data_IF_295907109180
#
_entry.id   IF_295907109180
#
_cell.length_a   1.000
_cell.length_b   1.000
_cell.length_c   1.000
_cell.angle_alpha   90.00
_cell.angle_beta   90.00
_cell.angle_gamma   90.00
#
_symmetry.space_group_name_H-M   'P 1'
#
loop_
_entity.id
_entity.type
_entity.pdbx_description
1 polymer ?
#
# COMPACT_ATOMS: atom_id res chain seq x y z
N UNK A 1 -23.45 -28.17 21.45
CA UNK A 1 -22.46 -28.18 21.28
C UNK A 1 -21.75 -29.10 20.04
N UNK A 2 -22.18 -29.55 18.99
CA UNK A 2 -21.42 -30.24 18.06
C UNK A 2 -21.89 -29.10 16.96
N UNK A 3 -22.69 -28.00 17.00
CA UNK A 3 -23.27 -26.79 16.19
C UNK A 3 -22.07 -25.96 16.50
N UNK A 4 -21.38 -25.46 17.77
CA UNK A 4 -19.70 -25.14 18.01
C UNK A 4 -18.75 -25.43 17.22
N UNK A 5 -18.29 -27.00 17.41
CA UNK A 5 -17.16 -27.59 16.84
C UNK A 5 -17.16 -27.65 15.74
N UNK A 6 -18.27 -27.58 14.96
CA UNK A 6 -18.43 -27.32 13.53
C UNK A 6 -18.30 -25.88 12.98
N UNK A 7 -18.61 -24.93 13.67
CA UNK A 7 -18.55 -23.63 13.03
C UNK A 7 -16.70 -23.29 13.51
N UNK A 8 -16.18 -23.90 14.80
CA UNK A 8 -14.64 -23.51 14.93
C UNK A 8 -14.04 -24.52 14.05
N UNK A 9 -14.21 -25.21 13.35
CA UNK A 9 -13.32 -26.24 12.45
C UNK A 9 -13.78 -25.11 11.22
N UNK A 10 -14.57 -24.89 10.93
CA UNK A 10 -14.73 -23.79 9.39
C UNK A 10 -14.00 -22.53 9.55
N UNK A 11 -14.60 -21.98 11.16
CA UNK A 11 -13.85 -20.69 11.39
C UNK A 11 -11.90 -20.93 11.70
N UNK A 12 -11.47 -22.53 11.57
CA UNK A 12 -9.97 -22.23 11.72
C UNK A 12 -9.93 -22.31 10.13
N UNK A 13 -10.33 -22.16 9.10
CA UNK A 13 -10.28 -22.30 7.66
C UNK A 13 -10.28 -21.19 7.28
N UNK A 14 -10.98 -19.84 7.88
CA UNK A 14 -11.26 -18.32 7.75
C UNK A 14 -10.16 -17.69 8.19
N UNK A 15 -10.05 -16.41 7.62
CA UNK A 15 -8.85 -15.42 8.19
C UNK A 15 -10.14 -13.95 7.46
N UNK A 16 -9.54 -12.98 7.99
CA UNK A 16 -9.67 -11.99 7.83
C UNK A 16 -9.30 -11.41 7.11
N UNK A 17 -9.73 -10.68 6.42
CA UNK A 17 -8.99 -9.59 5.46
C UNK A 17 -9.15 -8.36 4.88
N UNK A 18 -8.80 -7.37 5.05
CA UNK A 18 -8.83 -6.12 5.66
C UNK A 18 -7.28 -5.53 4.36
N UNK A 19 -8.13 -3.82 3.78
CA UNK A 19 -7.21 -3.54 3.04
C UNK A 19 -7.10 -1.72 3.27
N UNK A 20 -5.63 -1.30 3.67
CA UNK A 20 -6.35 -0.01 4.01
C UNK A 20 -5.53 1.35 3.29
N UNK A 21 -6.10 2.52 2.94
CA UNK A 21 -5.50 3.14 2.23
C UNK A 21 -5.88 4.91 3.51
N UNK A 22 -5.17 5.64 2.80
CA UNK A 22 -5.41 6.88 3.47
C UNK A 22 -5.77 8.18 2.51
N UNK A 23 -6.74 8.61 2.80
CA UNK A 23 -7.80 9.35 2.56
C UNK A 23 -7.63 10.93 3.26
N UNK A 24 -7.56 11.95 2.28
CA UNK A 24 -8.33 13.07 3.21
C UNK A 24 -9.51 13.40 3.78
N UNK A 25 -9.92 14.22 3.88
CA UNK A 25 -11.68 14.43 5.00
C UNK A 25 -12.73 14.55 3.74
N UNK A 26 -12.08 14.62 2.35
CA UNK A 26 -13.37 14.59 1.61
C UNK A 26 -13.19 13.30 0.71
N UNK A 27 -12.52 12.30 1.19
CA UNK A 27 -12.49 10.96 0.54
C UNK A 27 -11.44 10.56 -0.57
N UNK A 28 -10.49 11.80 -0.86
CA UNK A 28 -9.68 11.45 -1.90
C UNK A 28 -8.50 10.61 -1.47
N UNK A 29 -8.41 9.49 -2.24
CA UNK A 29 -6.71 8.94 -1.76
C UNK A 29 -5.90 9.30 -2.18
N UNK A 30 -4.98 9.26 -0.90
CA UNK A 30 -3.72 9.97 -0.70
C UNK A 30 -2.91 9.24 -0.76
N UNK A 31 -2.76 7.50 -0.55
CA UNK A 31 -2.40 6.65 -0.86
C UNK A 31 -2.54 5.48 0.11
N UNK A 32 -2.18 4.58 -1.39
CA UNK A 32 -2.57 3.13 -0.76
C UNK A 32 -2.56 2.28 -1.33
N UNK A 33 -2.09 0.45 -1.03
CA UNK A 33 -1.58 -0.67 -1.99
C UNK A 33 -0.66 -0.31 -3.73
N UNK A 34 -1.68 0.47 -4.30
CA UNK A 34 -1.25 0.54 -5.65
C UNK A 34 -0.52 1.09 -5.42
N UNK A 35 0.08 2.22 -4.76
CA UNK A 35 1.13 3.57 -4.96
C UNK A 35 2.08 3.12 -3.78
N UNK A 36 1.73 2.36 -3.05
CA UNK A 36 2.92 1.36 -2.44
C UNK A 36 3.49 0.71 -3.43
N UNK A 37 2.78 -0.26 -4.25
CA UNK A 37 3.39 -0.62 -5.25
C UNK A 37 4.57 -0.18 -5.88
N UNK A 38 3.83 0.75 -6.71
CA UNK A 38 4.69 1.77 -7.72
C UNK A 38 6.28 2.30 -7.01
N UNK A 39 5.74 2.86 -5.59
CA UNK A 39 7.27 3.08 -5.05
C UNK A 39 8.35 1.87 -4.61
N UNK A 40 7.70 0.85 -4.66
CA UNK A 40 8.76 -0.12 -4.58
C UNK A 40 9.44 -0.78 -5.67
N UNK A 41 8.40 -0.72 -6.86
CA UNK A 41 9.53 -0.81 -7.82
C UNK A 41 10.11 0.02 -8.70
N UNK A 42 9.97 1.46 -8.15
CA UNK A 42 10.85 2.62 -8.16
C UNK A 42 12.14 2.15 -7.87
N UNK A 43 12.06 1.70 -6.82
CA UNK A 43 13.18 1.48 -5.63
C UNK A 43 14.04 0.53 -6.53
N UNK A 44 13.09 -0.61 -6.79
CA UNK A 44 13.69 -1.85 -7.36
C UNK A 44 14.94 -1.37 -8.80
N UNK A 45 13.68 -0.83 -9.54
CA UNK A 45 13.78 -1.18 -10.65
C UNK A 45 14.60 0.24 -11.14
N UNK A 46 14.81 1.38 -10.22
CA UNK A 46 15.35 3.09 -10.86
C UNK A 46 14.90 3.84 -12.37
N UNK A 47 13.45 3.52 -12.13
CA UNK A 47 12.68 3.73 -12.88
C UNK A 47 11.21 3.81 -13.08
N UNK A 48 11.08 4.75 -13.62
CA UNK A 48 8.87 5.25 -13.56
C UNK A 48 8.36 3.81 -14.52
N UNK A 49 9.23 4.37 -16.19
CA UNK A 49 8.53 3.17 -16.88
C UNK A 49 9.01 1.93 -16.89
N UNK A 50 10.00 1.44 -16.10
CA UNK A 50 9.75 0.07 -15.77
C UNK A 50 8.81 -0.62 -14.59
N UNK A 51 8.84 0.62 -13.66
CA UNK A 51 7.26 0.60 -12.79
C UNK A 51 6.06 0.19 -13.67
N UNK A 52 5.86 1.47 -14.16
CA UNK A 52 4.55 1.71 -15.08
C UNK A 52 4.43 -0.04 -15.89
N UNK A 53 5.25 -0.31 -16.90
CA UNK A 53 5.32 -1.63 -17.27
C UNK A 53 4.81 -2.89 -16.19
N UNK A 54 5.71 -2.91 -15.48
CA UNK A 54 5.15 -3.98 -14.45
C UNK A 54 3.77 -3.85 -13.60
N UNK A 55 3.58 -2.58 -13.42
CA UNK A 55 1.97 -2.66 -13.09
C UNK A 55 1.06 -2.14 -13.81
N UNK A 56 1.22 -2.60 -14.97
CA UNK A 56 -0.10 -2.02 -16.75
C UNK A 56 -0.61 -1.80 -16.51
N UNK A 57 0.24 -0.41 -16.20
CA UNK A 57 0.04 0.94 -16.48
C UNK A 57 0.49 1.82 -17.60
N UNK A 58 0.06 2.74 -17.89
CA UNK A 58 1.05 3.94 -18.67
C UNK A 58 1.48 4.87 -17.69
N UNK A 59 2.68 5.58 -18.66
CA UNK A 59 3.69 6.05 -17.71
C UNK A 59 2.99 7.26 -17.29
N UNK A 60 2.55 8.21 -17.81
CA UNK A 60 0.98 9.36 -17.53
C UNK A 60 0.59 8.63 -16.21
N UNK A 61 -0.25 8.07 -16.37
CA UNK A 61 -1.26 7.01 -14.90
C UNK A 61 -0.25 7.34 -13.53
N UNK A 62 0.75 6.76 -13.65
CA UNK A 62 1.80 6.17 -12.90
C UNK A 62 2.09 7.36 -12.26
N UNK A 63 2.94 8.22 -13.53
CA UNK A 63 3.09 9.92 -12.83
C UNK A 63 2.36 10.13 -12.16
N UNK A 64 0.75 10.36 -12.81
CA UNK A 64 -0.18 11.34 -11.98
C UNK A 64 -0.55 10.91 -11.09
N UNK A 65 -0.86 9.46 -10.32
CA UNK A 65 -1.18 8.91 -8.72
C UNK A 65 -0.11 9.71 -8.09
N UNK A 66 1.17 9.55 -8.42
CA UNK A 66 2.67 10.17 -8.03
C UNK A 66 2.41 11.78 -7.43
N UNK A 67 2.29 12.31 -8.24
CA UNK A 67 1.46 13.86 -8.32
C UNK A 67 0.38 14.06 -7.75
N UNK A 68 -0.32 13.39 -7.41
CA UNK A 68 -1.19 13.45 -6.53
C UNK A 68 -1.66 13.28 -5.16
N UNK A 69 -0.23 12.44 -5.00
CA UNK A 69 0.45 12.02 -3.46
C UNK A 69 0.83 13.06 -2.82
N UNK A 70 2.05 13.87 -3.84
CA UNK A 70 2.62 14.84 -4.01
C UNK A 70 1.80 16.59 -3.34
N UNK A 71 0.76 16.47 -4.09
CA UNK A 71 -0.03 17.36 -3.92
C UNK A 71 -0.72 17.36 -2.40
N UNK A 72 -1.47 16.65 -2.20
CA UNK A 72 -1.82 16.59 -1.09
C UNK A 72 -1.03 16.60 0.21
N UNK A 73 0.08 15.93 0.12
CA UNK A 73 1.01 16.18 1.15
C UNK A 73 1.93 17.01 1.36
N UNK A 74 2.01 18.17 0.35
CA UNK A 74 3.25 18.99 -0.19
C UNK A 74 4.48 18.76 0.41
N UNK A 75 4.77 17.36 -0.39
CA UNK A 75 6.18 17.30 -0.55
C UNK A 75 6.33 16.12 -1.82
N UNK A 76 7.84 16.23 -2.18
CA UNK A 76 8.07 15.42 -2.84
C UNK A 76 8.41 14.03 -2.76
N UNK A 77 8.02 13.04 -3.25
CA UNK A 77 8.29 11.82 -3.17
C UNK A 77 8.76 10.95 -3.98
N UNK A 78 9.08 11.35 -5.41
CA UNK A 78 10.01 11.10 -6.39
C UNK A 78 11.07 12.07 -7.02
N UNK A 79 11.91 11.75 -7.30
CA UNK A 79 13.04 12.51 -7.73
C UNK A 79 12.87 12.00 -9.36
N UNK A 80 13.36 12.69 -10.44
CA UNK A 80 13.56 11.88 -11.92
C UNK A 80 14.29 12.97 -12.23
N UNK A 81 15.77 12.18 -12.58
CA UNK A 81 17.01 12.78 -13.13
C UNK A 81 17.26 11.96 -14.56
N UNK A 82 17.94 13.39 -15.35
CA UNK A 82 17.66 12.44 -17.02
C UNK A 82 18.95 11.73 -17.13
N UNK A 83 19.79 11.48 -16.21
CA UNK A 83 20.82 10.29 -16.16
C UNK A 83 20.88 9.41 -15.65
N UNK A 84 20.19 9.18 -14.09
CA UNK A 84 20.24 8.82 -13.06
C UNK A 84 18.76 8.06 -13.17
N UNK A 85 17.95 8.20 -13.66
CA UNK A 85 16.69 7.70 -13.63
C UNK A 85 16.25 7.99 -12.07
N UNK A 86 15.18 7.38 -11.81
CA UNK A 86 14.12 7.94 -10.59
C UNK A 86 14.65 6.90 -9.79
N UNK A 87 14.39 8.00 -8.45
CA UNK A 87 14.49 7.60 -6.87
C UNK A 87 13.61 8.25 -6.05
N UNK A 88 13.17 7.23 -5.08
CA UNK A 88 12.37 8.08 -3.86
C UNK A 88 13.37 9.18 -3.45
N UNK A 89 12.57 10.07 -2.73
CA UNK A 89 13.37 11.55 -1.70
C UNK A 89 13.37 10.97 -0.32
N UNK A 90 14.24 11.34 0.44
CA UNK A 90 14.11 10.68 2.25
C UNK A 90 12.22 10.63 2.27
N UNK A 91 11.39 11.40 2.17
CA UNK A 91 10.06 11.78 2.32
C UNK A 91 9.13 10.78 1.70
N UNK A 92 9.85 10.21 0.64
CA UNK A 92 8.97 8.92 -0.35
C UNK A 92 9.21 7.96 0.60
N UNK A 93 10.55 7.61 0.96
CA UNK A 93 11.04 6.61 1.74
C UNK A 93 10.32 6.58 3.02
N UNK A 94 10.41 7.22 3.73
CA UNK A 94 9.61 8.06 4.88
C UNK A 94 8.20 6.76 4.64
N UNK A 95 7.36 7.71 3.54
CA UNK A 95 5.90 7.33 3.15
C UNK A 95 5.68 6.18 3.06
N UNK A 96 6.75 5.36 2.20
CA UNK A 96 6.35 3.82 1.87
C UNK A 96 6.89 2.88 3.18
N UNK A 97 7.57 3.24 4.14
CA UNK A 97 8.14 2.58 5.28
C UNK A 97 6.72 2.73 6.50
N UNK A 98 6.42 3.76 6.44
CA UNK A 98 5.08 4.10 7.21
C UNK A 98 4.28 3.64 7.07
N UNK A 99 3.64 3.44 6.06
CA UNK A 99 2.60 2.94 5.21
C UNK A 99 2.87 1.44 5.30
N UNK A 100 4.03 0.51 4.88
CA UNK A 100 4.06 -0.80 4.83
C UNK A 100 3.89 -1.39 6.60
N UNK A 101 4.16 -0.04 7.04
CA UNK A 101 4.25 -0.51 8.97
C UNK A 101 2.92 -0.47 9.82
N UNK A 102 1.92 0.51 9.35
CA UNK A 102 0.79 0.25 9.58
C UNK A 102 0.07 -0.91 8.51
N UNK A 103 0.28 -0.97 7.40
CA UNK A 103 -0.30 -2.25 6.46
C UNK A 103 -0.04 -3.60 7.51
N UNK A 104 0.78 -3.26 7.69
CA UNK A 104 1.69 -4.68 9.02
C UNK A 104 0.57 -4.82 10.07
N UNK A 105 0.73 -3.72 10.74
CA UNK A 105 0.05 -3.73 12.24
C UNK A 105 -0.92 -3.77 12.08
N UNK A 106 -1.95 -3.65 10.95
CA UNK A 106 -3.36 -3.27 10.87
C UNK A 106 -3.78 -4.87 10.81
N UNK A 107 -2.98 -5.77 9.40
CA UNK A 107 -3.34 -6.88 9.27
C UNK A 107 -3.32 -8.08 10.52
N UNK A 108 -1.99 -7.53 11.85
CA UNK A 108 -1.93 -8.15 13.05
C UNK A 108 -3.02 -7.97 13.69
N UNK A 109 -3.11 -7.22 13.68
CA UNK A 109 -4.36 -6.65 14.57
C UNK A 109 -6.27 -6.99 14.11
N UNK A 110 -6.27 -7.48 13.04
CA UNK A 110 -7.35 -8.05 12.15
C UNK A 110 -7.30 -9.29 13.06
N UNK A 111 -5.76 -9.99 12.95
CA UNK A 111 -6.01 -11.70 12.94
C UNK A 111 -6.23 -11.92 14.14
N UNK A 112 -5.82 -10.59 15.19
CA UNK A 112 -5.78 -11.05 16.81
C UNK A 112 -7.29 -10.61 17.42
N UNK A 113 -7.87 -9.32 16.56
CA UNK A 113 -9.57 -8.97 16.73
C UNK A 113 -10.56 -10.78 16.00
N UNK A 114 -9.76 -11.12 15.43
CA UNK A 114 -10.97 -12.25 13.98
C UNK A 114 -10.91 -13.40 15.74
N UNK A 115 -9.46 -13.74 16.03
CA UNK A 115 -9.47 -14.99 16.59
C UNK A 115 -10.18 -14.83 18.30
N UNK A 116 -10.10 -13.62 18.44
CA UNK A 116 -10.38 -13.24 19.87
C UNK A 116 -12.42 -13.47 19.77
N UNK A 117 -13.09 -13.27 18.34
CA UNK A 117 -14.63 -13.17 18.53
C UNK A 117 -14.86 -14.70 18.01
N UNK A 118 -14.05 -15.35 16.93
CA UNK A 118 -14.32 -16.19 16.26
C UNK A 118 -13.79 -17.47 16.41
N UNK A 119 -12.49 -17.57 17.39
CA UNK A 119 -12.09 -18.85 17.38
C UNK A 119 -11.96 -18.68 19.11
#
# INVERSE_FOLDING_TARGET
>A
MENNLIVERVMQKVRLQSRQWLEDKKGNIIFGEGRQRILELVEKTGSINQAAKLMKMSYRGVWGKIKATEGHLNKKILLTERRHGSRLTEDGKKLLMNYTRLKEDCQKADEEIFNAIFK
#
